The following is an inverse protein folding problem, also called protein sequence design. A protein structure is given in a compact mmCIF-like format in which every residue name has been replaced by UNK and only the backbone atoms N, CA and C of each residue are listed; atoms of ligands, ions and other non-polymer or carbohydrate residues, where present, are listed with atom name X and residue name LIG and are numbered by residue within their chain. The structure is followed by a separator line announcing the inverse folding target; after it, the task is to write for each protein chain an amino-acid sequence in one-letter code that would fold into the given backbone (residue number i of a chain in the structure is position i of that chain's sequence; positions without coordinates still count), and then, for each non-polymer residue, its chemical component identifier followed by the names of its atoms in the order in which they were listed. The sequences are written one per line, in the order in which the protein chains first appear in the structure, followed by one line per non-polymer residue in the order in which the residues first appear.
data_IF_779830527698
#
_entry.id   IF_779830527698
#
_cell.length_a   1.000
_cell.length_b   1.000
_cell.length_c   1.000
_cell.angle_alpha   90.00
_cell.angle_beta   90.00
_cell.angle_gamma   90.00
#
_symmetry.space_group_name_H-M   'P 1'
#
loop_
_entity.id
_entity.type
_entity.pdbx_description
1 polymer ?
#
# COMPACT_ATOMS: atom_id res chain seq x y z
N UNK A 1 -14.84 16.06 -0.79
CA UNK A 1 -13.98 16.02 0.13
C UNK A 1 -12.85 16.77 -0.51
N UNK A 2 -12.15 17.59 -0.46
CA UNK A 2 -10.96 18.67 -0.67
C UNK A 2 -10.29 17.64 -2.05
N UNK A 3 -10.14 17.71 -3.04
CA UNK A 3 -9.43 16.20 -3.87
C UNK A 3 -8.62 16.07 -3.13
N UNK A 4 -8.63 14.75 -2.58
CA UNK A 4 -6.86 14.69 -1.47
C UNK A 4 -6.22 14.89 -1.83
N UNK A 5 -5.60 14.02 -2.72
CA UNK A 5 -4.71 15.38 -4.09
C UNK A 5 -4.38 16.47 -3.69
N UNK A 6 -5.03 17.23 -3.36
CA UNK A 6 -4.28 19.09 -2.67
C UNK A 6 -3.26 18.81 -1.46
N UNK A 7 -4.18 18.57 -0.42
CA UNK A 7 -4.06 17.99 0.95
C UNK A 7 -2.60 16.78 1.27
N UNK A 8 -2.40 15.82 0.18
CA UNK A 8 -1.48 14.72 0.21
C UNK A 8 -0.32 15.57 -0.77
N UNK A 9 -0.37 16.23 -1.75
CA UNK A 9 0.78 16.84 -2.17
C UNK A 9 1.12 17.73 -1.61
N UNK A 10 0.66 18.99 -0.80
CA UNK A 10 1.03 19.40 0.19
C UNK A 10 1.36 18.76 1.20
N UNK A 11 0.97 17.76 1.90
CA UNK A 11 1.69 16.92 3.06
C UNK A 11 3.07 16.29 2.78
N UNK A 12 2.83 15.89 1.38
CA UNK A 12 4.04 14.97 0.05
C UNK A 12 5.14 16.32 0.18
N UNK A 13 5.22 17.55 -0.45
CA UNK A 13 6.17 19.02 -0.19
C UNK A 13 6.62 18.92 0.81
N UNK A 14 5.84 19.34 2.40
CA UNK A 14 6.50 19.33 3.21
C UNK A 14 7.34 18.32 4.35
N UNK A 15 6.92 17.04 4.39
CA UNK A 15 7.56 15.97 4.56
C UNK A 15 8.82 15.58 3.82
N UNK A 16 8.80 16.47 2.48
CA UNK A 16 10.83 16.41 2.07
C UNK A 16 11.42 17.36 2.71
N UNK A 17 10.94 18.36 3.50
CA UNK A 17 11.35 18.92 4.46
C UNK A 17 12.75 18.75 5.44
N UNK A 18 11.99 17.27 6.16
CA UNK A 18 12.40 16.41 7.26
C UNK A 18 12.57 15.48 6.61
N UNK A 19 13.44 15.02 4.87
CA UNK A 19 13.73 13.94 5.41
C UNK A 19 15.14 13.00 5.71
N UNK A 20 16.18 14.56 6.51
CA UNK A 20 16.80 14.12 7.80
C UNK A 20 16.48 13.45 9.08
N UNK A 21 15.28 13.88 9.32
CA UNK A 21 14.79 13.01 10.37
C UNK A 21 14.69 11.88 10.51
N UNK A 22 14.40 10.89 8.87
CA UNK A 22 14.13 9.74 8.98
C UNK A 22 14.45 9.08 7.87
N UNK A 23 15.31 10.01 7.12
CA UNK A 23 16.40 9.27 6.14
C UNK A 23 17.75 8.40 6.75
N UNK A 24 18.69 8.61 8.04
CA UNK A 24 19.66 7.87 8.53
C UNK A 24 19.42 6.58 8.91
N UNK A 25 18.43 5.93 8.25
CA UNK A 25 18.11 4.46 8.58
C UNK A 25 19.53 3.41 8.29
N UNK A 26 20.34 2.57 8.99
CA UNK A 26 21.11 1.71 8.63
C UNK A 26 21.17 1.09 7.47
N UNK A 27 22.06 1.19 6.70
CA UNK A 27 22.64 0.76 5.11
C UNK A 27 22.59 -0.93 5.34
N UNK A 28 22.64 -1.80 6.02
CA UNK A 28 22.76 -3.02 6.76
C UNK A 28 21.67 -3.87 6.95
N UNK A 29 20.95 -4.06 6.07
CA UNK A 29 19.86 -5.16 6.56
C UNK A 29 20.24 -6.21 6.36
N UNK A 30 19.20 -7.06 6.99
CA UNK A 30 20.07 -8.62 6.53
C UNK A 30 19.07 -9.30 5.46
N UNK A 31 19.93 -9.88 4.23
CA UNK A 31 19.18 -10.49 3.57
C UNK A 31 17.89 -11.19 3.52
N UNK A 32 17.10 -10.60 2.41
CA UNK A 32 15.61 -11.80 2.42
C UNK A 32 15.69 -12.63 2.73
N UNK A 33 14.93 -13.43 3.92
CA UNK A 33 15.22 -15.05 4.23
C UNK A 33 13.61 -15.45 4.26
N UNK A 34 12.60 -15.01 3.13
CA UNK A 34 11.66 -15.53 3.64
C UNK A 34 11.49 -17.54 2.95
N UNK A 35 11.31 -18.02 3.23
CA UNK A 35 11.42 -19.46 2.96
C UNK A 35 10.03 -19.89 1.92
N UNK A 36 9.16 -19.61 2.12
CA UNK A 36 8.23 -20.27 1.36
C UNK A 36 8.32 -20.19 -0.49
N UNK A 37 7.69 -21.44 -0.85
CA UNK A 37 7.51 -20.88 -2.08
C UNK A 37 6.79 -20.03 -2.75
N UNK A 38 7.00 -19.43 -3.85
CA UNK A 38 6.62 -18.60 -4.90
C UNK A 38 5.77 -19.70 -5.59
N UNK A 39 3.85 -19.04 -5.99
CA UNK A 39 3.22 -19.95 -6.29
C UNK A 39 3.43 -19.11 -8.19
N UNK A 40 2.83 -20.68 -8.23
CA UNK A 40 3.44 -20.92 -10.13
C UNK A 40 3.37 -19.59 -11.05
N UNK A 41 2.43 -19.32 -10.83
CA UNK A 41 1.33 -17.45 -11.74
C UNK A 41 2.95 -16.53 -11.73
N UNK A 42 3.43 -16.21 -10.73
CA UNK A 42 4.32 -15.43 -10.77
C UNK A 42 5.62 -15.98 -11.46
N UNK A 43 5.96 -17.21 -11.71
CA UNK A 43 7.00 -17.42 -12.94
C UNK A 43 6.43 -17.99 -14.74
N UNK A 44 5.27 -18.23 -14.33
CA UNK A 44 4.71 -19.24 -15.31
C UNK A 44 3.38 -18.49 -16.32
N UNK A 45 3.09 -17.41 -15.63
CA UNK A 45 2.08 -16.50 -15.90
C UNK A 45 2.26 -15.20 -17.09
N UNK A 46 3.47 -14.94 -16.96
CA UNK A 46 3.48 -13.54 -17.90
C UNK A 46 3.76 -13.73 -19.46
N UNK A 47 2.77 -12.63 -19.98
CA UNK A 47 3.47 -12.30 -21.17
C UNK A 47 4.99 -11.84 -21.63
N UNK A 48 5.22 -12.77 -22.89
CA UNK A 48 6.73 -12.71 -23.08
C UNK A 48 7.00 -11.77 -24.69
N UNK A 49 8.75 -11.79 -25.33
CA UNK A 49 8.78 -10.99 -26.13
C UNK A 49 9.48 -9.81 -25.68
N UNK A 50 9.92 -8.49 -26.23
CA UNK A 50 10.84 -7.46 -26.90
C UNK A 50 10.96 -6.96 -25.52
N UNK A 51 9.75 -6.43 -25.29
CA UNK A 51 9.76 -5.03 -23.85
C UNK A 51 8.88 -5.91 -22.95
N UNK A 52 8.83 -7.67 -22.56
CA UNK A 52 8.60 -8.04 -21.50
C UNK A 52 9.72 -8.22 -20.50
N UNK A 53 10.84 -9.09 -21.17
CA UNK A 53 12.05 -9.02 -20.64
C UNK A 53 12.57 -9.60 -18.71
N UNK A 54 11.09 -10.53 -19.00
CA UNK A 54 10.70 -11.12 -17.88
C UNK A 54 12.36 -12.03 -17.40
N UNK A 55 12.64 -13.20 -18.02
CA UNK A 55 13.75 -13.75 -17.71
C UNK A 55 14.65 -12.81 -17.06
N UNK A 56 15.50 -11.44 -17.61
CA UNK A 56 16.73 -10.85 -17.03
C UNK A 56 16.46 -10.18 -16.01
N UNK A 57 15.17 -10.13 -15.21
CA UNK A 57 14.92 -9.49 -14.21
C UNK A 57 14.39 -10.80 -12.77
N UNK A 58 13.96 -12.04 -13.58
CA UNK A 58 13.21 -12.99 -12.58
C UNK A 58 14.12 -13.09 -11.41
N UNK A 59 15.82 -13.23 -11.33
CA UNK A 59 16.12 -13.42 -9.77
C UNK A 59 16.18 -12.44 -9.13
N UNK A 60 16.03 -11.13 -9.58
CA UNK A 60 15.65 -10.16 -8.85
C UNK A 60 14.39 -9.76 -8.26
N UNK A 61 13.47 -9.98 -8.56
CA UNK A 61 12.05 -9.91 -8.44
C UNK A 61 11.73 -11.10 -7.52
N UNK A 62 12.35 -12.08 -7.63
CA UNK A 62 12.62 -13.76 -6.44
C UNK A 62 12.16 -13.08 -5.00
N UNK A 63 12.50 -12.37 -4.44
CA UNK A 63 11.86 -11.56 -3.08
C UNK A 63 10.62 -10.99 -3.18
N UNK A 64 10.49 -10.54 -4.40
CA UNK A 64 9.00 -9.91 -4.20
C UNK A 64 8.02 -11.32 -5.01
N UNK A 65 7.94 -11.58 -5.38
CA UNK A 65 7.25 -13.02 -5.21
C UNK A 65 7.02 -13.84 -4.47
N UNK A 66 7.88 -14.40 -3.69
CA UNK A 66 8.15 -14.82 -2.05
C UNK A 66 6.90 -13.92 -1.27
N UNK A 67 7.23 -12.46 -1.36
CA UNK A 67 6.29 -12.00 -0.52
C UNK A 67 4.74 -11.82 -0.88
N UNK A 68 4.73 -11.98 -1.96
CA UNK A 68 3.22 -11.51 -2.54
C UNK A 68 2.51 -13.65 -2.17
N UNK A 69 3.37 -14.03 -2.41
CA UNK A 69 3.23 -15.42 -2.45
C UNK A 69 2.65 -15.67 -0.88
N UNK A 70 3.69 -15.25 -0.32
CA UNK A 70 3.41 -15.03 1.48
C UNK A 70 1.54 -14.58 1.62
N UNK A 71 1.78 -12.80 1.16
CA UNK A 71 0.72 -12.45 1.54
C UNK A 71 -0.84 -13.50 0.69
N UNK A 72 -0.42 -14.23 -0.01
CA UNK A 72 -1.99 -15.21 -0.39
C UNK A 72 -1.91 -16.64 -0.38
N UNK A 73 -0.97 -17.14 0.87
CA UNK A 73 -1.03 -18.23 1.39
C UNK A 73 -1.05 -18.16 2.94
N UNK A 74 -0.83 -17.13 3.58
CA UNK A 74 -0.62 -17.26 4.63
C UNK A 74 -2.03 -16.92 5.30
N UNK A 75 -2.34 -17.95 6.45
CA UNK A 75 -3.81 -18.09 7.25
C UNK A 75 -4.50 -16.59 7.42
N UNK A 76 -4.04 -15.57 8.18
CA UNK A 76 -4.67 -14.47 7.94
C UNK A 76 -5.05 -13.39 7.17
N UNK A 77 -4.14 -13.03 6.09
CA UNK A 77 -4.68 -12.82 4.97
C UNK A 77 -5.32 -13.15 4.31
N UNK A 78 -5.69 -14.38 4.65
CA UNK A 78 -6.57 -15.32 3.40
C UNK A 78 -7.94 -15.35 4.41
N UNK A 79 -8.44 -14.89 5.71
CA UNK A 79 -9.52 -14.21 5.99
C UNK A 79 -9.90 -13.40 5.16
N UNK A 80 -9.48 -12.51 4.45
CA UNK A 80 -9.69 -11.03 3.63
C UNK A 80 -10.12 -12.04 2.53
N UNK A 81 -9.94 -12.94 1.99
CA UNK A 81 -10.21 -13.57 0.76
C UNK A 81 -11.38 -14.69 1.13
N UNK A 82 -11.21 -14.71 2.11
CA UNK A 82 -12.65 -15.75 2.23
C UNK A 82 -14.05 -14.68 2.68
N UNK A 83 -14.03 -13.52 3.25
CA UNK A 83 -15.27 -12.44 2.95
C UNK A 83 -15.31 -12.18 1.72
N UNK A 84 -14.26 -11.82 0.88
CA UNK A 84 -14.35 -11.80 -0.85
C UNK A 84 -15.83 -12.92 -0.95
N UNK A 85 -15.02 -13.87 -1.04
CA UNK A 85 -15.64 -15.19 -2.19
C UNK A 85 -16.71 -15.66 -1.61
N UNK A 86 -16.82 -15.78 0.33
CA UNK A 86 -18.24 -16.75 1.14
C UNK A 86 -18.75 -15.41 1.52
N UNK A 87 -18.57 -14.25 1.19
CA UNK A 87 -19.63 -13.30 2.09
C UNK A 87 -20.48 -12.88 0.54
N UNK A 88 -21.52 -12.30 1.44
CA UNK A 88 -22.57 -12.10 1.30
C UNK A 88 -22.86 -10.69 0.00
N UNK A 89 -22.97 -10.51 -1.26
CA UNK A 89 -23.28 -9.41 -1.54
C UNK A 89 -24.58 -8.51 -1.77
N UNK A 90 -24.15 -7.53 -0.75
CA UNK A 90 -25.59 -7.04 -0.09
C UNK A 90 -26.05 -5.57 -1.10
N UNK A 91 -26.96 -4.80 -1.07
CA UNK A 91 -27.20 -4.13 -1.77
C UNK A 91 -27.57 -3.09 -0.67
N UNK A 92 -26.50 -1.77 -0.50
CA UNK A 92 -26.53 -0.45 0.41
C UNK A 92 -26.97 0.65 -0.33
N UNK A 93 -26.85 1.85 0.75
CA UNK A 93 -27.39 3.11 0.33
C UNK A 93 -26.31 3.41 -0.70
N UNK A 94 -25.10 2.78 -0.71
CA UNK A 94 -24.17 3.38 -1.21
C UNK A 94 -23.47 2.79 -2.66
N UNK A 95 -23.82 1.47 -2.49
CA UNK A 95 -23.13 0.18 -3.65
C UNK A 95 -23.86 -1.02 -3.18
N UNK A 96 -23.16 -2.15 -3.82
CA UNK A 96 -22.85 -3.54 -3.73
C UNK A 96 -22.27 -3.48 -2.17
N UNK A 97 -21.88 -4.30 -1.33
CA UNK A 97 -20.88 -4.69 -0.45
C UNK A 97 -20.90 -6.09 -0.41
N UNK A 98 -20.47 -6.35 0.33
CA UNK A 98 -19.60 -7.48 0.93
C UNK A 98 -20.47 -7.79 2.73
N UNK A 99 -21.36 -8.87 2.94
CA UNK A 99 -21.23 -8.98 4.62
C UNK A 99 -21.20 -10.20 5.04
N UNK A 100 -20.57 -9.86 6.08
CA UNK A 100 -19.30 -11.70 6.65
C UNK A 100 -20.59 -12.43 6.76
N UNK A 101 -20.05 -13.69 6.63
CA UNK A 101 -21.01 -14.95 6.28
C UNK A 101 -20.50 -15.72 8.03
N UNK A 102 -21.24 -16.78 8.77
CA UNK A 102 -20.70 -17.79 9.45
C UNK A 102 -19.55 -18.72 8.61
N UNK A 103 -19.56 -18.61 7.63
CA UNK A 103 -18.66 -19.71 7.01
C UNK A 103 -16.98 -18.79 6.50
N UNK A 104 -17.89 -17.78 5.94
CA UNK A 104 -16.38 -16.80 5.79
C UNK A 104 -15.28 -16.60 7.06
N UNK A 105 -15.92 -17.32 7.82
CA UNK A 105 -15.28 -16.84 9.26
C UNK A 105 -14.42 -17.97 9.87
N UNK A 106 -14.73 -19.26 8.70
CA UNK A 106 -14.29 -20.39 9.69
C UNK A 106 -13.00 -21.51 8.60
N UNK A 107 -12.40 -22.11 9.31
CA UNK A 107 -10.63 -22.29 8.47
C UNK A 107 -11.40 -23.42 7.33
N UNK A 108 -12.40 -23.68 6.85
CA UNK A 108 -13.34 -24.61 5.94
C UNK A 108 -12.83 -23.26 4.49
N UNK A 109 -13.12 -22.45 5.25
CA UNK A 109 -12.95 -21.53 3.83
C UNK A 109 -11.89 -21.01 3.75
N UNK A 110 -11.00 -20.68 4.52
CA UNK A 110 -9.79 -20.71 4.24
C UNK A 110 -8.91 -21.99 3.53
N UNK A 111 -9.00 -23.04 3.93
CA UNK A 111 -8.52 -23.83 2.67
C UNK A 111 -9.79 -24.00 1.14
N UNK A 112 -9.97 -23.78 1.51
CA UNK A 112 -11.09 -23.15 -0.03
C UNK A 112 -10.89 -21.92 -0.68
N UNK A 113 -10.29 -21.18 -0.26
CA UNK A 113 -9.42 -20.07 -0.58
C UNK A 113 -8.62 -20.37 -0.89
N UNK A 114 -7.48 -21.05 -0.72
CA UNK A 114 -6.24 -21.35 -1.07
C UNK A 114 -6.33 -22.09 -2.92
N UNK A 115 -7.30 -22.82 -2.95
CA UNK A 115 -7.82 -23.86 -3.57
C UNK A 115 -8.27 -22.88 -4.92
N UNK A 116 -9.09 -21.61 -4.48
CA UNK A 116 -9.16 -20.59 -5.08
C UNK A 116 -8.45 -20.15 -5.80
N UNK A 117 -7.16 -19.49 -4.89
CA UNK A 117 -6.73 -18.77 -5.15
C UNK A 117 -4.91 -19.49 -6.40
N UNK A 118 -4.98 -20.41 -6.29
CA UNK A 118 -4.49 -21.48 -6.78
C UNK A 118 -5.24 -21.46 -8.60
N UNK A 119 -6.35 -21.14 -8.53
CA UNK A 119 -7.29 -21.74 -9.61
C UNK A 119 -7.16 -20.43 -10.43
N UNK A 120 -7.97 -19.03 -9.68
CA UNK A 120 -7.04 -17.50 -10.58
C UNK A 120 -6.28 -17.29 -10.97
N UNK A 121 -4.94 -18.43 -9.99
CA UNK A 121 -3.63 -18.39 -10.17
C UNK A 121 -3.34 -19.09 -12.00
N UNK A 122 -3.88 -19.78 -12.10
CA UNK A 122 -3.74 -20.93 -13.66
C UNK A 122 -4.35 -19.79 -14.37
N UNK A 123 -5.13 -18.27 -14.48
CA UNK A 123 -5.63 -18.16 -15.40
C UNK A 123 -5.17 -16.40 -15.42
N UNK A 124 -4.91 -15.74 -14.15
CA UNK A 124 -4.45 -14.55 -14.66
C UNK A 124 -3.17 -14.62 -15.47
N UNK A 125 -3.09 -13.47 -15.60
CA UNK A 125 -1.56 -12.79 -16.62
C UNK A 125 -1.01 -11.76 -16.63
N UNK A 126 0.05 -11.74 -16.02
CA UNK A 126 0.95 -10.46 -15.89
C UNK A 126 1.55 -9.79 -17.14
N UNK A 127 1.62 -8.68 -17.30
CA UNK A 127 2.72 -7.69 -18.08
C UNK A 127 2.85 -6.49 -17.80
N UNK A 128 4.37 -5.82 -18.29
CA UNK A 128 4.43 -4.49 -18.43
C UNK A 128 3.97 -3.78 -18.71
N UNK A 129 3.31 -2.34 -18.37
CA UNK A 129 2.49 -1.83 -19.80
C UNK A 129 3.56 -1.84 -20.66
N UNK A 130 3.22 -1.34 -22.45
CA UNK A 130 3.76 -1.48 -23.37
C UNK A 130 5.02 0.22 -23.90
N UNK A 131 6.20 0.40 -24.49
CA UNK A 131 6.86 1.41 -24.27
C UNK A 131 6.13 2.17 -24.55
N UNK A 132 5.41 1.98 -26.14
CA UNK A 132 4.65 3.40 -26.80
C UNK A 132 2.95 3.77 -26.11
N UNK A 133 3.28 2.82 -24.85
CA UNK A 133 1.86 3.82 -24.05
C UNK A 133 2.64 4.66 -23.38
N UNK A 134 1.41 6.32 -23.41
CA UNK A 134 2.10 7.47 -22.89
C UNK A 134 1.88 7.35 -20.89
N UNK A 135 2.77 6.01 -20.54
CA UNK A 135 2.84 5.68 -19.46
C UNK A 135 1.48 5.77 -18.32
N UNK A 136 1.23 4.79 -17.61
CA UNK A 136 0.37 4.37 -16.58
C UNK A 136 0.71 5.35 -15.69
N UNK A 137 -0.15 6.01 -14.77
CA UNK A 137 -0.35 6.59 -13.70
C UNK A 137 -0.58 6.39 -12.59
N UNK A 138 -1.00 4.99 -12.64
CA UNK A 138 -0.57 4.03 -11.26
C UNK A 138 0.39 3.27 -11.49
N UNK A 139 0.47 2.35 -10.48
CA UNK A 139 1.63 0.91 -10.06
C UNK A 139 1.46 0.01 -10.81
N UNK A 140 -0.14 -0.27 -11.05
CA UNK A 140 -0.48 -0.97 -11.50
C UNK A 140 -2.29 -1.10 -11.88
N UNK A 141 -2.48 -1.71 -12.80
CA UNK A 141 -3.97 -1.62 -13.20
C UNK A 141 -4.59 -3.48 -13.60
N UNK A 142 -5.28 -3.95 -13.41
CA UNK A 142 -6.45 -5.17 -13.75
C UNK A 142 -7.32 -4.87 -14.62
N UNK A 143 -7.43 -5.66 -15.45
CA UNK A 143 -8.12 -5.66 -16.56
C UNK A 143 -9.09 -7.23 -16.55
N UNK A 144 -10.08 -6.82 -17.07
CA UNK A 144 -10.80 -8.49 -17.14
C UNK A 144 -10.54 -9.39 -18.33
N UNK A 145 -9.96 -8.86 -19.03
CA UNK A 145 -9.65 -9.83 -20.32
C UNK A 145 -8.53 -9.59 -20.98
N UNK A 146 -7.94 -10.11 -21.83
CA UNK A 146 -6.15 -10.14 -22.94
C UNK A 146 -7.12 -9.18 -23.91
N UNK A 147 -8.76 -8.94 -24.33
CA UNK A 147 -9.00 -8.71 -26.05
C UNK A 147 -9.18 -7.10 -25.02
N UNK A 148 -9.35 -6.76 -23.60
CA UNK A 148 -9.50 -5.57 -23.49
C UNK A 148 -8.01 -4.94 -22.83
N UNK A 149 -7.22 -5.40 -22.37
CA UNK A 149 -5.87 -5.22 -23.13
C UNK A 149 -5.40 -4.82 -24.10
N UNK A 150 -5.42 -5.66 -25.01
CA UNK A 150 -5.42 -5.27 -26.60
C UNK A 150 -5.75 -4.10 -26.68
N UNK A 151 -7.33 -4.17 -26.44
CA UNK A 151 -7.89 -3.03 -27.06
C UNK A 151 -7.29 -1.65 -26.52
N UNK A 152 -6.99 -1.74 -25.45
CA UNK A 152 -6.37 -0.46 -24.32
C UNK A 152 -5.14 0.12 -24.79
N UNK A 153 -4.34 -0.72 -25.20
CA UNK A 153 -2.82 -0.73 -24.73
C UNK A 153 -2.74 -1.19 -26.52
N UNK A 154 -3.56 -1.13 -27.36
CA UNK A 154 -3.57 -1.14 -29.22
C UNK A 154 -2.85 -2.76 -29.68
N UNK A 155 -3.44 -3.54 -30.42
CA UNK A 155 -2.49 -4.49 -31.25
C UNK A 155 -0.56 -3.87 -31.33
N UNK A 156 -0.06 -3.62 -30.58
CA UNK A 156 1.11 -3.68 -29.79
C UNK A 156 1.95 -4.05 -31.32
N UNK A 157 2.67 -3.05 -32.26
CA UNK A 157 3.89 -3.24 -33.45
C UNK A 157 4.30 -4.24 -32.71
N UNK A 158 4.70 -4.73 -31.34
CA UNK A 158 5.61 -5.39 -31.13
C UNK A 158 5.33 -7.50 -30.70
N UNK A 159 5.78 -8.19 -30.93
CA UNK A 159 5.56 -9.03 -30.77
C UNK A 159 5.00 -9.88 -29.55
N UNK A 160 4.26 -9.62 -29.01
CA UNK A 160 3.49 -10.70 -27.70
C UNK A 160 2.97 -11.75 -27.60
N UNK A 161 4.07 -12.51 -26.54
CA UNK A 161 3.40 -13.98 -26.67
C UNK A 161 2.74 -14.25 -25.41
N UNK A 162 1.58 -14.49 -25.44
CA UNK A 162 0.85 -14.93 -24.46
C UNK A 162 0.67 -16.16 -23.50
N UNK A 163 0.66 -16.37 -22.08
CA UNK A 163 0.90 -17.70 -21.91
C UNK A 163 -0.32 -18.46 -22.17
N UNK A 164 -0.19 -19.48 -22.48
CA UNK A 164 -1.29 -20.53 -22.90
C UNK A 164 -2.12 -21.03 -21.92
N UNK A 165 -3.59 -20.48 -22.16
CA UNK A 165 -4.64 -20.87 -20.88
C UNK A 165 -4.76 -22.40 -20.74
N UNK A 166 -5.04 -22.76 -19.79
CA UNK A 166 -5.71 -24.43 -19.53
C UNK A 166 -7.00 -24.11 -19.80
N UNK A 167 -7.52 -25.36 -20.76
CA UNK A 167 -8.62 -25.30 -21.57
C UNK A 167 -9.59 -25.80 -20.28
N UNK A 168 -9.05 -26.42 -19.14
CA UNK A 168 -9.67 -27.19 -18.02
C UNK A 168 -10.42 -25.56 -17.40
N UNK A 169 -9.53 -24.05 -17.61
CA UNK A 169 -10.14 -23.27 -16.51
C UNK A 169 -11.01 -22.28 -17.68
N UNK A 170 -11.20 -22.27 -18.72
CA UNK A 170 -12.30 -21.49 -19.34
C UNK A 170 -13.15 -21.58 -19.24
N UNK A 171 -14.28 -22.18 -18.42
CA UNK A 171 -16.04 -21.94 -17.77
C UNK A 171 -16.31 -20.96 -17.70
N UNK A 172 -16.77 -19.94 -18.26
CA UNK A 172 -17.55 -18.59 -17.99
C UNK A 172 -17.03 -17.97 -17.31
N UNK A 173 -15.57 -18.02 -16.98
CA UNK A 173 -14.95 -17.19 -16.05
C UNK A 173 -14.00 -16.11 -16.46
N UNK A 174 -13.62 -14.76 -16.18
CA UNK A 174 -12.84 -14.08 -16.59
C UNK A 174 -11.36 -14.42 -16.95
N UNK A 175 -10.92 -13.80 -17.47
CA UNK A 175 -9.13 -13.90 -17.82
C UNK A 175 -8.80 -12.31 -17.57
N UNK A 176 -8.18 -12.53 -16.12
CA UNK A 176 -7.80 -11.26 -15.97
C UNK A 176 -6.40 -10.84 -16.46
N UNK A 177 -6.11 -9.81 -16.58
CA UNK A 177 -4.49 -9.39 -16.85
C UNK A 177 -4.40 -8.33 -15.88
N UNK A 178 -3.38 -8.69 -14.98
CA UNK A 178 -2.60 -7.66 -14.15
C UNK A 178 -1.46 -6.74 -15.16
N UNK A 179 -1.86 -5.51 -15.66
CA UNK A 179 -0.89 -4.83 -16.09
C UNK A 179 -0.08 -4.10 -15.08
N UNK A 180 1.05 -4.00 -15.10
CA UNK A 180 2.14 -3.42 -14.52
C UNK A 180 2.56 -2.32 -15.18
N UNK A 181 2.66 -1.07 -14.31
CA UNK A 181 4.02 0.33 -14.89
C UNK A 181 5.43 -0.74 -15.48
N UNK A 182 5.94 -0.12 -16.58
CA UNK A 182 6.85 -0.64 -17.03
C UNK A 182 8.49 0.09 -16.02
N UNK A 183 7.89 1.23 -15.67
CA UNK A 183 9.25 1.83 -14.46
C UNK A 183 9.27 0.66 -13.27
N UNK A 184 9.05 -0.53 -12.86
CA UNK A 184 9.02 -1.49 -12.40
C UNK A 184 10.18 -1.96 -12.77
N UNK A 185 9.99 -2.21 -14.10
CA UNK A 185 10.95 -3.06 -15.40
C UNK A 185 12.30 -2.26 -15.45
N UNK A 186 12.18 -1.08 -15.68
CA UNK A 186 13.07 0.12 -15.65
C UNK A 186 14.25 -0.15 -14.45
N UNK A 187 13.36 0.04 -13.25
CA UNK A 187 13.79 -0.18 -11.92
C UNK A 187 14.61 -1.66 -11.66
N UNK A 188 14.62 -2.72 -12.09
CA UNK A 188 14.80 -3.88 -11.56
C UNK A 188 15.91 -3.96 -13.11
N UNK A 189 16.24 -3.20 -14.35
CA UNK A 189 16.95 -3.35 -15.00
C UNK A 189 18.08 -2.96 -14.85
N UNK A 190 17.87 -1.25 -13.36
CA UNK A 190 19.37 -0.85 -13.77
C UNK A 190 20.35 -1.04 -13.66
N UNK A 191 21.64 0.01 -13.84
CA UNK A 191 22.76 0.18 -13.46
C UNK A 191 23.89 0.88 -13.09
N UNK A 192 24.15 1.43 -12.41
CA UNK A 192 24.71 0.30 -11.28
C UNK A 192 23.50 0.53 -10.14
N UNK A 193 23.46 -0.79 -9.61
CA UNK A 193 22.08 -1.35 -8.12
C UNK A 193 21.81 -0.16 -7.50
N UNK A 194 20.52 -0.34 -7.32
CA UNK A 194 20.14 0.93 -6.19
C UNK A 194 20.25 0.35 -5.01
N UNK A 195 20.27 1.69 -3.65
CA UNK A 195 20.60 1.20 -2.36
C UNK A 195 19.92 0.18 -1.53
N UNK A 196 20.77 -0.77 -0.76
CA UNK A 196 19.57 -1.69 -0.22
C UNK A 196 18.26 -1.37 0.39
N UNK A 197 18.17 0.01 0.89
CA UNK A 197 17.00 0.97 1.62
C UNK A 197 15.86 1.03 0.27
N UNK A 198 16.55 1.43 -0.96
CA UNK A 198 15.97 1.60 -2.10
C UNK A 198 15.04 0.64 -2.12
N UNK A 199 15.88 -0.52 -2.88
CA UNK A 199 15.38 -2.03 -3.35
C UNK A 199 14.60 -2.12 -2.04
N UNK A 200 14.86 -2.74 -1.01
CA UNK A 200 13.51 -2.98 -0.52
C UNK A 200 12.16 -2.41 -0.07
N UNK A 201 12.30 -1.36 -0.11
CA UNK A 201 10.86 -0.41 -0.47
C UNK A 201 10.38 -0.75 -1.58
N UNK A 202 11.16 -0.34 -2.81
CA UNK A 202 10.47 -1.20 -4.60
C UNK A 202 10.00 -2.37 -4.38
N UNK A 203 10.96 -3.45 -3.47
CA UNK A 203 10.58 -4.53 -3.54
C UNK A 203 9.19 -4.80 -2.39
N UNK A 204 9.00 -4.39 -1.71
CA UNK A 204 7.62 -4.25 -0.81
C UNK A 204 6.71 -3.70 -1.26
N UNK A 205 6.81 -2.43 -2.07
CA UNK A 205 5.69 -1.57 -2.76
C UNK A 205 5.42 -2.62 -3.57
N UNK A 206 6.17 -3.68 -4.62
CA UNK A 206 6.02 -3.74 -5.71
C UNK A 206 4.60 -5.23 -5.39
N UNK A 207 5.34 -6.03 -4.28
CA UNK A 207 4.62 -6.83 -3.56
C UNK A 207 3.51 -6.68 -3.19
N UNK A 208 3.02 -5.94 -2.52
CA UNK A 208 1.27 -5.06 -2.61
C UNK A 208 1.07 -4.85 -3.54
N UNK A 209 1.80 -4.25 -4.73
CA UNK A 209 1.21 -3.79 -5.94
C UNK A 209 0.31 -5.03 -6.57
N UNK A 210 1.16 -5.98 -6.19
CA UNK A 210 0.78 -7.48 -7.26
C UNK A 210 -0.44 -8.31 -6.47
N UNK A 211 -0.23 -8.50 -4.99
CA UNK A 211 -1.46 -9.07 -4.33
C UNK A 211 -2.67 -7.43 -4.20
N UNK A 212 -2.92 -6.80 -4.51
CA UNK A 212 -3.47 -5.34 -4.67
C UNK A 212 -4.14 -5.58 -6.05
N UNK A 213 -3.35 -6.05 -7.42
CA UNK A 213 -4.15 -6.29 -8.92
C UNK A 213 -4.54 -7.63 -8.67
N UNK A 214 -4.18 -8.56 -7.89
CA UNK A 214 -4.80 -9.93 -7.59
C UNK A 214 -6.16 -9.67 -6.87
N UNK A 215 -6.10 -8.81 -5.96
CA UNK A 215 -7.88 -8.66 -5.52
C UNK A 215 -8.77 -8.92 -6.42
N UNK A 216 -8.75 -7.58 -7.84
CA UNK A 216 -8.75 -7.06 -8.71
C UNK A 216 -9.24 -8.61 -9.24
N UNK A 217 -8.38 -9.16 -9.71
CA UNK A 217 -8.36 -10.29 -10.43
C UNK A 217 -9.29 -11.35 -10.09
N UNK A 218 -9.40 -11.95 -8.63
CA UNK A 218 -10.01 -12.05 -7.89
C UNK A 218 -11.92 -11.94 -8.30
N UNK A 219 -11.84 -11.00 -7.98
CA UNK A 219 -13.11 -10.08 -7.93
C UNK A 219 -13.66 -10.53 -9.41
N UNK A 220 -12.84 -10.42 -10.45
CA UNK A 220 -13.42 -10.79 -12.07
C UNK A 220 -13.83 -11.72 -12.12
N UNK A 221 -12.71 -12.92 -11.57
CA UNK A 221 -13.11 -14.05 -11.71
C UNK A 221 -14.07 -14.83 -11.61
N UNK A 222 -14.58 -14.29 -9.54
CA UNK A 222 -15.87 -14.33 -9.61
C UNK A 222 -17.48 -13.70 -9.26
N UNK A 223 -17.17 -12.62 -10.30
CA UNK A 223 -18.52 -12.24 -10.92
C UNK A 223 -18.02 -11.36 -12.21
N UNK A 224 -19.38 -11.89 -12.94
CA UNK A 224 -19.32 -11.46 -14.36
C UNK A 224 -19.58 -9.77 -14.54
N UNK A 225 -19.59 -9.01 -13.24
CA UNK A 225 -20.38 -7.46 -13.00
C UNK A 225 -18.98 -6.67 -13.16
N UNK A 226 -18.56 -5.64 -13.80
CA UNK A 226 -17.77 -4.53 -14.02
C UNK A 226 -17.60 -3.99 -12.77
N UNK A 227 -19.05 -3.64 -11.73
CA UNK A 227 -18.30 -2.79 -10.85
C UNK A 227 -18.04 -3.61 -9.38
N UNK A 228 -16.96 -3.10 -9.08
CA UNK A 228 -16.57 -3.69 -7.42
C UNK A 228 -17.50 -3.65 -6.22
N UNK A 229 -17.55 -4.50 -5.42
CA UNK A 229 -18.46 -3.99 -4.06
C UNK A 229 -17.72 -3.41 -3.13
N UNK A 230 -18.11 -2.82 -2.22
CA UNK A 230 -17.70 -2.17 -1.44
C UNK A 230 -17.26 -3.15 -0.04
N UNK A 231 -16.18 -3.23 0.28
CA UNK A 231 -15.47 -4.33 1.04
C UNK A 231 -16.51 -4.89 2.55
N UNK A 232 -17.15 -3.31 3.40
CA UNK A 232 -18.00 -3.37 4.09
C UNK A 232 -18.86 -1.81 3.31
N UNK A 233 -20.28 -2.09 4.38
CA UNK A 233 -21.29 -1.12 4.18
C UNK A 233 -20.87 0.53 4.12
N UNK A 234 -19.72 0.70 5.06
CA UNK A 234 -19.42 1.76 5.97
C UNK A 234 -17.81 2.30 4.83
N UNK A 235 -17.40 1.77 3.96
CA UNK A 235 -16.07 1.96 3.06
C UNK A 235 -16.62 3.27 2.35
N UNK A 236 -16.24 4.41 1.85
CA UNK A 236 -16.22 5.27 1.02
C UNK A 236 -15.99 4.87 -0.53
N UNK A 237 -15.01 4.20 -0.98
CA UNK A 237 -14.67 3.74 -2.39
C UNK A 237 -15.09 2.51 -2.24
N UNK A 238 -15.20 1.99 -3.43
CA UNK A 238 -15.64 0.47 -4.11
C UNK A 238 -14.17 -0.01 -4.44
N UNK A 239 -13.24 0.08 -4.09
CA UNK A 239 -11.71 -0.23 -4.25
C UNK A 239 -11.26 -1.55 -3.57
N UNK A 240 -11.25 -2.74 -4.00
CA UNK A 240 -10.88 -4.00 -2.82
C UNK A 240 -9.46 -4.03 -2.93
N UNK A 241 -8.20 -3.46 -3.85
CA UNK A 241 -7.18 -3.60 -3.63
C UNK A 241 -6.62 -2.90 -2.54
N UNK A 242 -7.24 -1.65 -2.47
CA UNK A 242 -7.13 -0.59 -1.03
C UNK A 242 -7.90 -1.02 0.22
N UNK A 243 -8.77 -1.68 0.09
CA UNK A 243 -9.30 -2.66 1.02
C UNK A 243 -8.30 -3.40 2.12
N UNK A 244 -8.18 -4.50 0.41
CA UNK A 244 -6.56 -5.95 1.21
C UNK A 244 -5.29 -4.94 1.71
N UNK A 245 -5.33 -3.71 1.31
CA UNK A 245 -3.72 -2.92 1.45
C UNK A 245 -4.14 -2.67 3.33
N UNK A 246 -5.16 -1.74 3.17
CA UNK A 246 -5.65 -1.40 4.65
C UNK A 246 -5.72 -2.64 5.54
N UNK A 247 -6.82 -3.59 5.23
CA UNK A 247 -7.01 -4.73 6.27
C UNK A 247 -5.75 -5.41 6.38
N UNK A 248 -4.60 -6.34 5.64
CA UNK A 248 -3.32 -6.95 5.75
C UNK A 248 -1.99 -6.24 6.40
N UNK A 249 -2.05 -5.13 5.67
CA UNK A 249 -0.87 -3.99 5.58
C UNK A 249 -1.42 -3.46 6.92
N UNK A 250 -2.26 -2.95 7.04
CA UNK A 250 -2.45 -2.13 7.96
C UNK A 250 -3.13 -0.32 7.46
N UNK A 251 -2.28 -0.51 6.50
CA UNK A 251 -1.87 1.11 5.91
C UNK A 251 -1.90 0.86 4.35
N UNK A 252 -2.80 1.77 3.58
CA UNK A 252 -2.34 2.29 1.95
C UNK A 252 -0.92 3.36 1.61
N UNK A 253 -0.36 2.19 0.65
CA UNK A 253 1.26 2.69 0.77
C UNK A 253 1.04 3.73 -0.66
N UNK A 254 1.67 4.65 -0.33
CA UNK A 254 2.23 5.79 -1.57
C UNK A 254 3.87 5.62 -1.96
N UNK A 255 4.37 5.31 -2.89
CA UNK A 255 5.72 5.69 -3.18
C UNK A 255 5.75 7.44 -3.41
N UNK A 256 6.98 7.92 -2.97
CA UNK A 256 7.02 9.00 -2.97
C UNK A 256 7.07 9.90 -4.20
N UNK A 257 6.42 9.42 -5.25
CA UNK A 257 6.30 10.63 -6.54
C UNK A 257 4.76 9.73 -7.29
N UNK A 258 4.36 10.38 -7.58
CA UNK A 258 2.83 10.28 -9.02
C UNK A 258 3.73 10.04 -10.31
N UNK A 259 5.26 10.16 -10.42
CA UNK A 259 5.94 9.11 -11.44
C UNK A 259 7.27 8.45 -10.98
N UNK A 260 7.12 7.36 -11.61
CA UNK A 260 8.75 6.66 -11.20
C UNK A 260 9.30 6.84 -12.08
N UNK A 261 10.63 8.45 -12.47
CA UNK A 261 11.32 8.73 -13.63
C UNK A 261 12.82 7.80 -13.47
N UNK A 262 13.14 7.61 -14.62
CA UNK A 262 14.56 6.23 -14.20
C UNK A 262 15.87 6.62 -13.52
N UNK A 263 15.78 8.12 -13.57
CA UNK A 263 16.43 8.90 -12.09
C UNK A 263 16.24 8.76 -10.61
N UNK A 264 15.10 8.58 -10.64
CA UNK A 264 14.24 8.95 -9.21
C UNK A 264 14.64 7.72 -8.23
N UNK A 265 14.86 7.86 -6.74
CA UNK A 265 15.37 7.35 -5.74
C UNK A 265 13.93 7.29 -5.02
N UNK A 266 13.51 6.06 -4.59
CA UNK A 266 12.30 5.76 -3.59
C UNK A 266 12.65 5.74 -2.31
N UNK A 267 13.17 7.22 -1.82
CA UNK A 267 13.80 8.12 -0.60
C UNK A 267 13.15 7.39 0.89
N UNK A 268 11.67 7.66 0.80
CA UNK A 268 10.96 6.58 1.79
C UNK A 268 9.31 6.19 1.05
N UNK A 269 8.64 5.08 2.12
CA UNK A 269 7.07 5.17 2.19
C UNK A 269 6.72 6.02 3.14
N UNK A 270 5.54 6.46 2.49
CA UNK A 270 4.86 7.05 3.64
C UNK A 270 3.08 6.56 3.32
N UNK A 271 2.43 6.61 4.27
CA UNK A 271 0.26 7.18 3.97
C UNK A 271 0.54 8.01 4.80
N UNK A 272 -1.09 8.63 3.89
CA UNK A 272 -1.69 9.74 4.57
C UNK A 272 -3.08 9.13 5.00
N UNK A 273 -3.63 9.70 6.06
CA UNK A 273 -4.66 10.20 6.68
C UNK A 273 -5.05 11.25 6.86
N UNK A 274 -6.14 10.75 6.75
CA UNK A 274 -7.28 11.88 6.88
C UNK A 274 -9.06 11.59 7.48
N UNK A 275 -9.08 12.33 8.44
CA UNK A 275 -10.94 12.35 9.19
C UNK A 275 -10.82 13.72 9.73
N UNK A 276 -12.39 14.06 9.40
CA UNK A 276 -12.90 15.03 10.21
C UNK A 276 -13.35 15.24 11.45
N UNK A 277 -13.03 15.99 12.58
CA UNK A 277 -13.58 16.41 13.86
C UNK A 277 -14.71 17.14 13.98
N UNK A 278 -15.45 17.11 14.96
CA UNK A 278 -16.90 17.99 15.33
C UNK A 278 -16.43 18.89 16.83
N UNK A 279 -15.43 18.20 17.52
CA UNK A 279 -15.46 18.09 19.10
C UNK A 279 -13.61 18.47 19.20
N UNK A 280 -13.91 18.48 20.17
CA UNK A 280 -12.18 18.89 20.83
C UNK A 280 -11.69 17.47 21.10
N UNK A 281 -12.48 16.33 21.98
CA UNK A 281 -11.87 14.90 22.10
C UNK A 281 -12.01 14.26 20.88
N UNK A 282 -13.03 14.65 20.01
CA UNK A 282 -13.00 13.83 18.58
C UNK A 282 -11.39 14.50 17.94
N UNK A 283 -11.04 15.38 18.19
CA UNK A 283 -9.62 15.77 17.39
C UNK A 283 -8.65 14.76 18.15
N UNK A 284 -8.75 15.41 19.45
CA UNK A 284 -7.62 14.49 20.37
C UNK A 284 -7.54 12.88 20.02
N UNK A 285 -8.30 12.28 20.13
CA UNK A 285 -9.26 11.14 19.56
C UNK A 285 -8.03 10.44 17.97
N UNK A 286 -8.43 11.81 17.27
CA UNK A 286 -7.86 11.58 16.01
C UNK A 286 -6.59 11.84 16.00
N UNK A 287 -5.89 12.78 16.91
CA UNK A 287 -4.34 12.84 16.60
C UNK A 287 -3.76 12.01 17.31
N UNK A 288 -3.82 11.17 17.97
CA UNK A 288 -3.81 10.05 19.16
C UNK A 288 -3.76 8.26 18.10
N UNK A 289 -5.00 8.41 17.46
CA UNK A 289 -5.06 7.28 16.29
C UNK A 289 -4.12 7.69 14.96
N UNK A 290 -3.86 8.70 14.70
CA UNK A 290 -2.71 8.54 13.58
C UNK A 290 -1.47 8.84 14.05
N UNK A 291 -1.06 9.59 15.56
CA UNK A 291 0.40 9.75 16.23
C UNK A 291 0.43 7.94 16.44
N UNK A 292 -0.51 7.00 16.58
CA UNK A 292 0.28 5.83 17.13
C UNK A 292 0.82 5.63 18.21
N UNK A 293 2.00 5.23 18.65
CA UNK A 293 2.32 4.93 19.25
C UNK A 293 3.69 6.43 20.06
N UNK A 294 3.52 7.06 18.97
CA UNK A 294 4.55 8.52 19.39
C UNK A 294 3.73 9.43 20.51
N UNK A 295 4.33 8.96 21.71
CA UNK A 295 3.57 9.37 22.76
C UNK A 295 4.57 10.51 23.10
N UNK A 296 4.72 11.90 22.15
CA UNK A 296 5.22 12.95 23.01
C UNK A 296 3.64 13.93 23.30
N UNK A 297 3.96 14.31 24.43
CA UNK A 297 2.53 14.84 25.20
C UNK A 297 2.28 16.20 24.48
N UNK A 298 3.44 16.62 23.93
CA UNK A 298 2.63 18.02 23.42
C UNK A 298 3.13 18.05 21.58
N UNK A 299 3.23 18.02 20.45
CA UNK A 299 4.08 18.04 19.53
C UNK A 299 4.11 19.79 19.65
N UNK A 300 5.03 20.12 18.13
CA UNK A 300 5.56 21.19 18.14
C UNK A 300 5.19 21.64 16.62
N UNK A 301 4.76 23.28 16.17
CA UNK A 301 4.73 23.72 15.18
C UNK A 301 5.62 24.15 14.26
N UNK A 302 6.66 23.73 15.13
CA UNK A 302 8.47 24.28 14.37
C UNK A 302 9.04 23.38 13.47
N UNK A 303 9.73 23.71 12.60
CA UNK A 303 9.51 23.28 11.24
C UNK A 303 10.90 22.15 12.00
N UNK A 304 11.66 21.81 10.91
CA UNK A 304 12.93 20.57 10.47
C UNK A 304 14.09 21.82 11.36
N UNK A 305 14.20 23.45 11.13
CA UNK A 305 15.04 24.11 11.51
C UNK A 305 14.12 25.42 12.87
N UNK A 306 13.78 24.67 13.41
CA UNK A 306 12.77 25.59 14.72
C UNK A 306 11.67 26.60 13.99
N UNK A 307 11.68 26.97 12.93
CA UNK A 307 10.92 28.32 12.16
C UNK A 307 9.22 27.71 12.65
N UNK A 308 8.39 28.86 12.77
CA UNK A 308 7.36 28.53 12.51
C UNK A 308 6.35 28.80 11.56
N UNK A 309 6.11 27.80 10.55
CA UNK A 309 5.37 28.11 9.62
C UNK A 309 4.03 28.39 9.73
N UNK A 310 3.27 28.89 8.77
CA UNK A 310 1.61 28.97 9.16
C UNK A 310 1.78 28.54 7.89
N UNK A 311 1.20 26.69 7.96
CA UNK A 311 0.65 26.49 6.26
C UNK A 311 -0.53 27.38 5.22
N UNK A 312 -0.80 26.94 4.23
CA UNK A 312 -1.55 26.94 3.97
C UNK A 312 -2.90 26.83 3.89
N UNK A 313 -4.03 27.40 3.73
CA UNK A 313 -5.44 26.81 4.42
C UNK A 313 -6.03 25.93 3.13
N UNK A 314 -5.74 24.53 3.38
CA UNK A 314 -6.31 23.81 1.74
C UNK A 314 -7.88 23.70 2.03
N UNK A 315 -8.31 24.44 0.85
CA UNK A 315 -9.94 24.27 1.09
C UNK A 315 -10.39 22.99 1.04
N UNK A 316 -11.09 22.39 1.60
CA UNK A 316 -12.04 21.02 1.28
C UNK A 316 -13.22 21.83 -0.03
N UNK A 317 -13.65 20.75 -0.51
CA UNK A 317 -14.53 21.33 -1.85
C UNK A 317 -15.71 20.88 -1.07
N UNK A 318 -15.98 20.05 -0.18
CA UNK A 318 -17.09 20.09 0.40
C UNK A 318 -17.56 20.05 1.84
N UNK A 319 -16.66 21.13 2.62
CA UNK A 319 -17.32 21.53 3.96
C UNK A 319 -17.39 20.40 5.27
N UNK A 320 -16.03 19.90 5.90
CA UNK A 320 -15.58 20.39 7.06
C UNK A 320 -15.01 21.37 7.36
N UNK A 321 -15.50 22.44 7.88
CA UNK A 321 -14.76 23.77 8.51
C UNK A 321 -13.41 23.06 9.35
N UNK A 322 -13.55 21.41 10.04
CA UNK A 322 -12.82 21.19 10.93
C UNK A 322 -12.36 19.66 10.42
N UNK A 323 -10.76 19.61 10.12
CA UNK A 323 -10.08 18.20 9.92
C UNK A 323 -8.64 17.54 10.13
N UNK A 324 -8.29 16.81 10.56
CA UNK A 324 -6.75 16.62 10.32
C UNK A 324 -6.92 15.66 9.39
N UNK A 325 -5.34 15.83 9.03
CA UNK A 325 -4.53 15.33 8.13
C UNK A 325 -3.39 14.34 8.90
N UNK A 326 -2.84 13.48 8.46
CA UNK A 326 -1.51 12.60 9.10
C UNK A 326 -0.95 11.95 8.01
N UNK A 327 0.62 12.72 7.09
CA UNK A 327 1.58 12.06 6.34
C UNK A 327 2.16 11.40 7.79
N UNK A 328 2.24 9.81 7.46
CA UNK A 328 3.35 8.72 8.32
C UNK A 328 4.40 8.37 7.39
N UNK A 329 5.73 8.62 7.65
CA UNK A 329 6.69 7.70 7.51
C UNK A 329 6.69 6.36 7.82
N UNK A 330 7.05 5.37 6.83
CA UNK A 330 7.20 3.81 7.08
C UNK A 330 8.80 3.41 7.43
N UNK A 331 8.88 3.31 8.24
CA UNK A 331 10.36 2.83 8.84
C UNK A 331 11.07 1.52 8.21
N UNK A 332 11.98 1.82 7.72
CA UNK A 332 12.80 0.63 7.05
C UNK A 332 12.74 -0.62 7.99
N UNK A 333 12.94 -0.57 9.41
CA UNK A 333 12.83 -2.00 9.95
C UNK A 333 11.30 -2.86 9.69
N UNK A 334 10.39 -1.64 9.22
CA UNK A 334 9.06 -2.02 9.60
C UNK A 334 9.03 -3.28 7.72
N UNK A 335 9.72 -2.00 7.03
CA UNK A 335 9.33 -2.62 5.39
C UNK A 335 10.39 -4.24 5.36
N UNK A 336 12.00 -4.00 6.01
CA UNK A 336 12.67 -5.41 6.11
C UNK A 336 12.00 -6.58 6.66
N UNK A 337 11.34 -6.07 7.90
CA UNK A 337 10.50 -7.62 8.66
C UNK A 337 9.68 -7.82 8.06
N UNK A 338 8.89 -7.53 7.03
CA UNK A 338 8.51 -7.99 5.89
C UNK A 338 8.69 -9.17 4.71
N UNK A 339 10.44 -9.26 5.15
CA UNK A 339 10.97 -10.14 4.73
C UNK A 339 11.48 -11.35 5.03
N UNK A 340 11.38 -11.57 6.56
CA UNK A 340 11.99 -12.10 7.06
C UNK A 340 10.91 -13.27 7.98
N UNK A 341 11.85 -14.22 7.57
CA UNK A 341 10.45 -15.65 8.47
C UNK A 341 10.28 -15.95 9.69
N UNK A 342 11.55 -15.40 10.48
CA UNK A 342 10.92 -15.04 12.09
C UNK A 342 10.15 -14.07 12.59
N UNK A 343 10.09 -13.14 11.49
CA UNK A 343 9.29 -11.83 11.60
C UNK A 343 7.64 -12.42 11.35
N UNK A 344 7.55 -13.11 10.23
CA UNK A 344 6.35 -14.18 10.22
C UNK A 344 5.80 -15.08 11.15
N UNK A 345 6.71 -15.78 11.84
CA UNK A 345 6.59 -17.10 12.65
C UNK A 345 6.03 -15.94 13.89
N UNK A 346 6.85 -14.64 14.33
CA UNK A 346 6.76 -14.01 15.65
C UNK A 346 4.80 -13.61 15.28
N UNK A 347 4.51 -13.38 14.26
CA UNK A 347 2.89 -12.59 13.81
C UNK A 347 2.21 -14.01 14.06
N UNK A 348 2.23 -14.76 13.35
CA UNK A 348 1.69 -15.99 13.88
C UNK A 348 1.11 -16.91 14.75
N UNK A 349 2.41 -16.50 15.34
CA UNK A 349 2.00 -16.55 16.90
C UNK A 349 1.03 -15.76 18.14
N UNK A 350 1.64 -14.35 17.41
CA UNK A 350 0.77 -13.13 18.03
C UNK A 350 -0.73 -13.24 17.56
N UNK A 351 -1.44 -13.71 16.44
CA UNK A 351 -2.18 -13.66 16.14
C UNK A 351 -2.95 -14.89 16.52
N UNK A 352 -2.45 -15.78 16.72
CA UNK A 352 -3.32 -17.44 16.97
C UNK A 352 -3.69 -16.59 18.55
N UNK A 353 -2.64 -16.28 19.66
CA UNK A 353 -3.04 -15.94 20.69
C UNK A 353 -4.19 -14.99 20.67
N UNK A 354 -3.99 -13.60 20.11
CA UNK A 354 -4.82 -12.62 19.97
C UNK A 354 -6.44 -13.14 19.49
N UNK A 355 -6.47 -14.32 18.69
CA UNK A 355 -7.50 -14.83 17.98
C UNK A 355 -8.06 -14.12 16.76
N UNK A 356 -7.36 -13.20 16.26
CA UNK A 356 -7.35 -12.34 15.77
C UNK A 356 -6.32 -11.36 14.94
N UNK A 357 -6.39 -11.46 13.45
CA UNK A 357 -5.59 -10.18 12.94
C UNK A 357 -4.94 -9.37 13.48
N UNK A 358 -4.08 -8.98 13.85
CA UNK A 358 -3.65 -7.74 14.47
C UNK A 358 -2.31 -7.06 14.01
N UNK A 359 -2.73 -5.99 12.93
CA UNK A 359 -1.77 -5.28 12.19
C UNK A 359 -0.61 -4.87 12.88
N UNK A 360 0.51 -4.97 11.80
CA UNK A 360 1.65 -4.77 12.59
C UNK A 360 1.92 -3.40 12.84
N UNK A 361 2.05 -2.84 13.89
CA UNK A 361 2.33 -1.09 14.35
C UNK A 361 3.48 -0.73 13.66
N UNK A 362 3.36 0.34 13.06
CA UNK A 362 5.05 1.25 12.39
C UNK A 362 5.94 1.36 13.52
N UNK A 363 5.46 1.45 14.69
CA UNK A 363 6.07 1.16 16.15
C UNK A 363 6.08 2.77 16.31
N UNK A 364 7.67 3.79 16.61
CA UNK A 364 7.81 5.00 17.05
C UNK A 364 7.93 5.59 15.64
N UNK A 365 7.53 6.04 14.61
CA UNK A 365 7.72 6.39 13.18
C UNK A 365 7.64 7.99 12.87
N UNK A 366 8.08 8.61 12.00
CA UNK A 366 7.77 10.25 12.19
C UNK A 366 6.53 10.47 11.77
N UNK A 367 5.89 10.97 12.16
CA UNK A 367 4.32 11.71 11.55
C UNK A 367 4.27 13.42 11.57
N UNK A 368 3.55 14.01 10.71
CA UNK A 368 2.98 14.61 10.45
C UNK A 368 2.07 15.50 10.29
N UNK A 369 1.17 16.10 11.33
CA UNK A 369 -0.20 16.80 11.14
C UNK A 369 -0.46 17.75 10.54
N UNK A 370 -1.48 17.80 9.56
CA UNK A 370 -1.68 19.04 9.18
C UNK A 370 -3.19 18.97 10.33
N UNK A 371 -3.61 20.01 10.26
CA UNK A 371 -5.08 20.77 10.71
C UNK A 371 -5.88 21.67 10.55
N UNK A 372 -6.69 21.57 10.00
CA UNK A 372 -7.83 23.13 9.82
C UNK A 372 -8.81 22.90 10.85
N UNK A 373 -8.85 24.02 11.23
CA UNK A 373 -9.82 24.13 12.22
C UNK A 373 -10.48 25.74 11.81
N UNK A 374 -11.70 25.53 11.43
CA UNK A 374 -12.20 27.37 10.54
C UNK A 374 -11.42 27.72 9.86
N UNK A 375 -10.87 28.47 10.10
CA UNK A 375 -9.90 30.01 8.82
C UNK A 375 -8.95 29.57 9.23
N UNK A 376 -8.28 28.60 10.33
CA UNK A 376 -7.19 28.70 11.07
C UNK A 376 -6.30 26.80 10.35
N UNK A 377 -5.21 27.01 9.92
CA UNK A 377 -4.45 26.08 9.59
C UNK A 377 -3.18 26.02 10.33
N UNK A 378 -2.59 24.76 10.54
CA UNK A 378 -1.53 24.43 11.50
C UNK A 378 -0.87 23.10 10.99
N UNK A 379 0.54 23.09 11.45
CA UNK A 379 1.55 21.48 10.79
C UNK A 379 1.41 21.45 12.37
N UNK A 380 1.95 20.18 13.33
CA UNK A 380 2.15 19.72 14.04
C UNK A 380 3.22 18.56 13.65
N UNK A 381 4.15 18.23 14.60
CA UNK A 381 4.72 17.32 14.71
C UNK A 381 5.22 16.62 16.15
N UNK A 382 5.07 15.05 16.68
CA UNK A 382 5.86 15.05 17.43
C UNK A 382 7.68 15.12 17.87
N UNK A 383 8.14 15.38 18.79
CA UNK A 383 9.39 16.19 19.06
C UNK A 383 10.38 14.55 19.09
N UNK A 384 11.07 14.24 18.62
CA UNK A 384 12.39 13.20 18.18
C UNK A 384 13.29 14.08 19.27
N UNK A 385 13.77 13.40 20.59
CA UNK A 385 15.12 13.58 21.49
C UNK A 385 16.41 13.61 20.87
N UNK A 386 16.23 12.66 19.99
CA UNK A 386 17.68 12.30 18.85
C UNK A 386 17.78 13.39 18.13
N UNK A 387 17.24 14.05 17.92
CA UNK A 387 17.54 15.25 16.81
C UNK A 387 17.79 16.86 17.92
N UNK A 388 19.00 17.65 17.45
CA UNK A 388 19.48 18.57 18.34
C UNK A 388 18.29 19.36 18.47
N UNK A 389 17.51 19.94 17.79
CA UNK A 389 16.54 21.05 17.64
C UNK A 389 15.64 20.44 18.71
N UNK A 390 15.18 19.49 18.21
CA UNK A 390 14.08 18.61 19.73
C UNK A 390 14.35 18.56 20.54
N UNK A 391 15.34 18.10 20.79
CA UNK A 391 16.17 18.15 22.57
C UNK A 391 15.75 19.39 22.55
N UNK A 392 16.74 20.98 22.12
CA UNK A 392 16.23 22.18 22.10
C UNK A 392 15.20 22.58 22.82
N UNK A 393 14.11 22.51 21.94
CA UNK A 393 12.75 22.68 22.20
C UNK A 393 12.19 21.98 23.27
N UNK A 394 12.48 20.37 23.45
CA UNK A 394 12.53 19.75 24.81
C UNK A 394 12.83 20.65 26.36
N UNK A 395 14.11 20.72 25.84
CA UNK A 395 14.54 21.40 27.33
C UNK A 395 13.83 22.58 27.76
N UNK A 396 13.90 23.98 26.53
CA UNK A 396 12.95 24.55 26.74
C UNK A 396 12.15 24.61 27.18
N UNK A 397 10.86 24.18 27.06
CA UNK A 397 9.53 23.49 27.71
C UNK A 397 9.67 23.25 28.92
N UNK A 398 11.05 22.18 29.06
CA UNK A 398 11.28 21.71 30.44
C UNK A 398 11.12 23.09 31.51
N UNK A 399 12.05 23.77 30.91
CA UNK A 399 12.06 25.21 31.79
C UNK A 399 11.21 26.71 31.82
N UNK A 400 10.05 25.81 31.56
CA UNK A 400 8.74 26.83 31.10
C UNK A 400 8.67 27.99 30.10
N UNK A 401 10.26 27.75 29.07
CA UNK A 401 9.56 28.52 27.89
C UNK A 401 9.06 27.93 26.87
N UNK A 402 7.91 28.07 26.49
CA UNK A 402 6.99 27.48 25.37
C UNK A 402 7.10 28.52 24.50
N UNK A 403 7.96 29.77 24.37
CA UNK A 403 7.88 30.41 22.80
C UNK A 403 8.46 29.75 21.55
N UNK A 404 8.83 28.60 21.79
CA UNK A 404 10.04 27.91 20.47
C UNK A 404 9.03 26.40 20.23
#
# INVERSE_FOLDING_TARGET
MPSDANIESFLFDTLQQYTEYFGAESANHPHPSLANDVLPMFYQRWVTGSDQCTPEIADRMTPVFRLASRFLMEHYPLKWFAHLIFGDRVRGSSGTYIRETSFSKSNDAISKVRETIHNVGKLVTFMFDPPDYPGMSANGLTVRSRSDAERKYGRTRHQMYWPRDSRSAQQGHALPVIVLNREWLAFFRRRPSPSENELYRVMFLLAVTLVHEFTHACNAWLTPVDKEPLWVETDKLAELGWSWERHVIGYGLAPFIDSFSPDMQIRYLYQIKMDDYHTAKQREELLRKFGGSNRTDQPTCADAHGKLEKPPRLAATDNPNNYVAAAQVVPMKWVVSWFSEGKWQERAIHWRCENRYVRPSLGNNFVLFYECRGHKSSIYRPLNPKFAIDREILECRARGDHRR
#
